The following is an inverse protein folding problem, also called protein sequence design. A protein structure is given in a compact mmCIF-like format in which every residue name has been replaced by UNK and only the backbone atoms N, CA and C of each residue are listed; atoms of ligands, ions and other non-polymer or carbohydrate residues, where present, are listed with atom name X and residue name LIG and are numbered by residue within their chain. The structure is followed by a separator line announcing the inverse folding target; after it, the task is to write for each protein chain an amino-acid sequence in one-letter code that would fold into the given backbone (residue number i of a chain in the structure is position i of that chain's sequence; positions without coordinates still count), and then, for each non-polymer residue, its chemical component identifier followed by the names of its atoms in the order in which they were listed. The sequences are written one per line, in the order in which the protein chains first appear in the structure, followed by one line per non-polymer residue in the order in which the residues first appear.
data_IF_563737079481
#
_entry.id   IF_563737079481
#
_cell.length_a   1.000
_cell.length_b   1.000
_cell.length_c   1.000
_cell.angle_alpha   90.00
_cell.angle_beta   90.00
_cell.angle_gamma   90.00
#
_symmetry.space_group_name_H-M   'P 1'
#
loop_
_entity.id
_entity.type
_entity.pdbx_description
1 polymer ?
#
# COMPACT_ATOMS: atom_id res chain seq x y z
N UNK A 1 4.64 2.62 7.75
CA UNK A 1 5.13 2.30 6.58
C UNK A 1 4.04 1.93 5.50
N UNK A 2 3.16 1.14 6.29
CA UNK A 2 1.46 0.37 5.60
C UNK A 2 0.99 2.22 5.12
N UNK A 3 0.82 3.38 6.03
CA UNK A 3 0.39 4.32 5.88
C UNK A 3 1.18 5.07 4.28
N UNK A 4 2.55 5.43 4.43
CA UNK A 4 3.50 5.37 3.65
C UNK A 4 3.07 5.27 2.02
N UNK A 5 2.45 3.77 2.00
CA UNK A 5 2.47 3.11 0.67
C UNK A 5 1.12 3.63 0.32
N UNK A 6 0.02 3.90 0.93
CA UNK A 6 -1.09 4.15 1.19
C UNK A 6 -1.39 5.49 -0.01
N UNK A 7 -0.37 6.56 1.01
CA UNK A 7 -0.27 8.01 0.41
C UNK A 7 1.03 8.11 -0.92
N UNK A 8 0.97 7.28 -1.34
CA UNK A 8 2.05 6.80 -2.08
C UNK A 8 1.26 6.62 -3.64
N UNK A 9 0.71 5.55 -3.34
CA UNK A 9 -0.11 4.94 -4.53
C UNK A 9 -1.92 5.59 -4.85
N UNK A 10 -2.13 6.71 -3.77
CA UNK A 10 -2.69 7.54 -3.53
C UNK A 10 -2.46 8.65 -4.49
N UNK A 11 -1.05 9.06 -4.06
CA UNK A 11 -0.77 9.80 -5.12
C UNK A 11 0.08 10.10 -6.08
N UNK A 12 0.38 8.99 -6.66
CA UNK A 12 0.99 8.36 -8.07
C UNK A 12 -0.15 8.02 -9.18
N UNK A 13 -1.53 7.55 -8.93
CA UNK A 13 -1.93 6.85 -9.53
C UNK A 13 -3.50 6.72 -9.02
N UNK A 14 -3.66 7.76 -7.73
CA UNK A 14 -5.38 7.61 -7.09
C UNK A 14 -5.39 5.51 -6.70
N UNK A 15 -4.45 5.08 -6.39
CA UNK A 15 -4.68 3.76 -6.26
C UNK A 15 -5.02 2.68 -7.70
N UNK A 16 -5.04 3.06 -9.00
CA UNK A 16 -5.44 2.36 -9.79
C UNK A 16 -3.99 1.78 -10.71
N UNK A 17 -3.96 0.49 -10.77
CA UNK A 17 -3.03 0.03 -11.60
C UNK A 17 -2.46 0.06 -12.91
N UNK A 18 -2.28 1.73 -13.30
CA UNK A 18 -2.04 1.85 -14.43
C UNK A 18 -1.30 1.16 -15.64
N UNK A 19 -1.36 1.09 -17.08
CA UNK A 19 -0.40 0.39 -17.96
C UNK A 19 0.59 1.39 -18.57
N UNK A 20 0.59 2.60 -17.83
CA UNK A 20 1.60 3.77 -18.41
C UNK A 20 1.38 4.87 -17.67
N UNK A 21 2.36 5.81 -17.85
CA UNK A 21 2.32 7.18 -16.87
C UNK A 21 3.44 8.06 -17.73
N UNK A 22 4.14 8.49 -17.26
CA UNK A 22 5.20 9.50 -17.35
C UNK A 22 6.38 8.73 -17.52
N UNK A 23 6.74 9.22 -18.79
CA UNK A 23 8.27 8.09 -19.39
C UNK A 23 7.60 6.51 -19.73
N UNK A 24 8.70 5.49 -18.79
CA UNK A 24 8.11 4.28 -18.50
C UNK A 24 7.85 3.70 -17.34
N UNK A 25 7.20 5.13 -17.18
CA UNK A 25 6.29 4.98 -15.17
C UNK A 25 4.98 3.41 -15.55
N UNK A 26 5.05 2.63 -14.95
CA UNK A 26 3.44 2.40 -14.81
C UNK A 26 3.06 1.44 -13.75
N UNK A 27 2.15 1.02 -13.40
CA UNK A 27 1.61 0.16 -11.84
C UNK A 27 1.04 1.16 -11.32
N UNK A 28 0.78 0.87 -9.84
CA UNK A 28 0.10 1.59 -8.83
C UNK A 28 1.15 2.51 -7.92
N UNK A 29 2.49 2.32 -7.82
CA UNK A 29 3.11 3.37 -7.25
C UNK A 29 3.95 4.20 -8.87
N UNK A 30 3.55 4.17 -9.93
CA UNK A 30 4.46 4.86 -11.00
C UNK A 30 5.45 4.46 -11.53
N UNK A 31 5.90 3.19 -11.35
CA UNK A 31 7.66 2.86 -10.38
C UNK A 31 8.15 3.04 -12.15
N UNK A 32 9.28 2.90 -12.25
CA UNK A 32 10.13 3.02 -13.53
C UNK A 32 11.19 1.88 -13.53
N UNK A 33 10.73 0.78 -14.79
CA UNK A 33 11.72 -0.01 -15.10
C UNK A 33 12.98 0.12 -14.87
N UNK A 34 13.34 1.22 -16.11
CA UNK A 34 14.77 1.72 -16.36
C UNK A 34 15.37 2.59 -15.23
N UNK A 35 14.81 2.62 -13.89
CA UNK A 35 15.42 3.14 -12.80
C UNK A 35 15.79 2.15 -11.67
N UNK A 36 15.18 0.82 -12.17
CA UNK A 36 15.49 -0.60 -11.50
C UNK A 36 14.69 -0.70 -10.26
N UNK A 37 13.66 -0.51 -10.77
CA UNK A 37 12.16 -0.78 -9.83
C UNK A 37 12.42 -2.55 -10.08
N UNK A 38 12.36 -2.80 -11.53
CA UNK A 38 11.65 -4.33 -11.89
C UNK A 38 11.72 -4.06 -13.43
N UNK A 39 10.96 -5.48 -13.71
CA UNK A 39 10.26 -5.55 -15.37
C UNK A 39 8.87 -4.93 -15.14
N UNK A 40 8.17 -4.59 -16.12
CA UNK A 40 6.95 -3.85 -16.52
C UNK A 40 6.18 -4.55 -16.32
N UNK A 41 6.63 -5.79 -16.25
CA UNK A 41 5.02 -6.90 -15.84
C UNK A 41 5.18 -6.96 -13.65
N UNK A 42 6.53 -7.06 -13.50
CA UNK A 42 6.87 -6.74 -12.03
C UNK A 42 6.03 -5.32 -11.15
N UNK A 43 6.77 -4.24 -11.95
CA UNK A 43 5.62 -3.10 -11.33
C UNK A 43 4.35 -2.66 -11.72
N UNK A 44 3.78 -3.98 -12.71
CA UNK A 44 2.20 -4.01 -12.69
C UNK A 44 2.02 -4.83 -11.99
N UNK A 45 2.23 -5.71 -11.26
CA UNK A 45 2.15 -6.51 -10.25
C UNK A 45 1.93 -5.73 -8.92
N UNK A 46 0.89 -5.85 -8.31
CA UNK A 46 0.64 -4.97 -7.04
C UNK A 46 1.61 -5.20 -6.05
N UNK A 47 1.23 -6.83 -5.79
CA UNK A 47 1.92 -7.48 -4.50
C UNK A 47 3.54 -6.89 -5.01
N UNK A 48 4.09 -7.71 -5.90
CA UNK A 48 5.10 -7.27 -6.38
C UNK A 48 6.02 -5.62 -5.95
N UNK A 49 5.10 -4.82 -6.78
CA UNK A 49 5.57 -3.53 -6.73
C UNK A 49 5.45 -2.75 -5.53
N UNK A 50 4.35 -2.95 -4.02
CA UNK A 50 4.18 -3.26 -3.15
C UNK A 50 5.52 -3.42 -2.16
N UNK A 51 5.76 -5.22 -2.52
CA UNK A 51 7.02 -5.65 -1.51
C UNK A 51 8.16 -4.49 -1.66
N UNK A 52 8.85 -4.37 -3.50
CA UNK A 52 9.32 -3.29 -3.73
C UNK A 52 9.59 -2.10 -3.49
N UNK A 53 8.42 -1.24 -2.65
CA UNK A 53 8.16 0.09 -2.43
C UNK A 53 8.57 -0.25 -0.83
N UNK A 54 7.92 -1.58 0.24
CA UNK A 54 8.06 -1.72 1.64
C UNK A 54 9.76 -1.65 1.85
N UNK A 55 10.45 -2.53 1.47
CA UNK A 55 11.84 -2.97 1.00
C UNK A 55 12.86 -1.69 0.65
N UNK A 56 12.56 -0.70 0.20
CA UNK A 56 12.99 0.59 0.15
C UNK A 56 12.84 1.52 1.35
N UNK A 57 11.40 1.11 1.71
CA UNK A 57 11.28 2.25 3.13
C UNK A 57 11.63 1.86 4.12
N UNK A 58 11.65 0.35 4.17
CA UNK A 58 12.59 -0.09 5.49
C UNK A 58 13.58 0.81 5.36
N UNK A 59 14.58 0.50 4.59
CA UNK A 59 16.11 1.65 4.12
C UNK A 59 16.22 2.70 4.68
N UNK A 60 15.06 3.24 4.32
CA UNK A 60 14.97 5.10 4.28
C UNK A 60 14.44 5.00 6.00
N UNK A 61 13.53 4.23 6.21
CA UNK A 61 13.40 4.76 7.63
C UNK A 61 14.05 4.45 8.95
N UNK A 62 15.51 3.62 8.38
CA UNK A 62 16.96 2.91 9.17
C UNK A 62 17.73 4.57 9.07
N UNK A 63 17.59 4.94 7.64
CA UNK A 63 18.80 6.44 7.91
C UNK A 63 18.16 7.54 8.32
N UNK A 64 16.74 7.65 8.36
CA UNK A 64 15.94 8.88 8.79
C UNK A 64 15.29 8.91 10.07
N UNK A 65 15.59 8.35 11.38
CA UNK A 65 14.56 8.02 12.20
C UNK A 65 13.67 9.46 12.40
N UNK A 66 12.52 8.82 12.62
CA UNK A 66 11.09 9.62 13.13
C UNK A 66 10.99 10.67 11.86
N UNK A 67 10.92 9.87 10.27
CA UNK A 67 10.15 10.47 9.19
C UNK A 67 8.62 10.35 9.79
N UNK A 68 7.80 11.33 8.90
CA UNK A 68 6.15 10.82 9.12
C UNK A 68 6.22 10.01 7.57
N UNK A 69 5.03 9.90 7.62
CA UNK A 69 4.31 8.42 6.38
C UNK A 69 4.85 8.99 5.14
N UNK A 70 4.78 10.79 5.07
CA UNK A 70 4.67 11.04 3.76
C UNK A 70 5.99 11.54 3.15
N UNK A 71 7.11 11.77 4.28
CA UNK A 71 8.37 11.85 4.35
C UNK A 71 8.93 10.40 4.08
N UNK A 72 8.49 9.50 4.31
CA UNK A 72 9.07 8.40 3.85
C UNK A 72 8.76 8.18 2.75
N UNK A 73 7.54 8.39 2.22
CA UNK A 73 7.07 8.07 0.98
C UNK A 73 7.59 8.65 -0.29
N UNK A 74 7.85 10.42 -0.02
CA UNK A 74 9.08 11.01 -0.37
C UNK A 74 10.39 10.96 -0.48
N UNK A 75 10.81 9.77 0.09
CA UNK A 75 12.08 9.48 0.47
C UNK A 75 12.71 8.08 -0.47
N UNK A 76 11.31 7.46 -0.91
CA UNK A 76 11.20 5.87 -1.68
C UNK A 76 10.83 6.65 -3.14
N UNK A 77 9.85 7.27 -3.11
CA UNK A 77 10.12 7.65 -4.99
C UNK A 77 10.63 9.04 -5.40
N UNK A 78 11.11 9.69 -4.60
CA UNK A 78 11.67 11.48 -4.77
C UNK A 78 11.17 12.15 -5.34
N UNK A 79 10.16 11.99 -5.49
CA UNK A 79 9.28 13.07 -6.48
C UNK A 79 9.56 14.59 -6.14
N UNK A 80 9.06 15.66 -7.09
CA UNK A 80 9.63 17.06 -6.97
C UNK A 80 8.87 17.49 -6.30
N UNK A 81 7.55 16.79 -5.67
CA UNK A 81 6.74 17.59 -4.98
C UNK A 81 6.41 17.04 -3.27
N UNK A 82 7.49 17.15 -3.02
CA UNK A 82 7.72 16.75 -1.18
C UNK A 82 6.45 16.12 -0.60
N UNK A 83 6.03 17.95 -0.48
CA UNK A 83 4.83 18.07 0.54
C UNK A 83 3.22 17.30 0.43
N UNK A 84 3.42 17.15 -1.06
CA UNK A 84 2.14 15.89 -2.08
C UNK A 84 1.56 14.99 -0.70
N UNK A 85 2.47 14.34 -0.11
CA UNK A 85 2.45 12.76 0.16
C UNK A 85 1.82 12.98 1.87
N UNK A 86 2.58 13.86 2.51
CA UNK A 86 1.46 14.31 3.99
C UNK A 86 0.25 14.53 3.61
N UNK A 87 -0.21 15.50 2.94
CA UNK A 87 -1.31 16.00 2.49
C UNK A 87 -2.30 15.51 1.82
N UNK A 88 -1.98 13.90 2.02
CA UNK A 88 -3.03 12.97 2.01
C UNK A 88 -3.19 11.77 2.69
N UNK A 89 -2.55 12.04 3.85
CA UNK A 89 -2.16 11.12 5.22
C UNK A 89 -4.13 10.56 5.33
N UNK A 90 -5.30 11.47 5.63
CA UNK A 90 -6.31 11.60 6.18
C UNK A 90 -7.12 10.47 4.52
N UNK A 91 -6.77 10.71 3.66
CA UNK A 91 -7.35 10.07 2.59
C UNK A 91 -6.65 8.57 2.06
N UNK A 92 -5.03 8.57 2.83
CA UNK A 92 -5.01 7.72 2.80
C UNK A 92 -5.34 5.99 4.17
N UNK A 93 -5.57 7.13 5.39
CA UNK A 93 -5.89 6.18 6.15
C UNK A 93 -7.29 5.83 6.09
N UNK A 94 -8.13 6.36 5.56
CA UNK A 94 -9.53 5.98 4.79
C UNK A 94 -9.64 4.47 4.43
N UNK A 95 -9.05 4.54 3.07
CA UNK A 95 -8.62 3.62 2.39
C UNK A 95 -7.78 2.45 3.06
N UNK A 96 -7.18 2.64 4.03
CA UNK A 96 -6.74 1.51 4.99
C UNK A 96 -7.79 0.65 5.75
N UNK A 97 -8.58 1.32 6.31
CA UNK A 97 -9.51 1.19 6.96
C UNK A 97 -11.39 0.66 6.15
N UNK A 98 -10.94 0.78 4.97
CA UNK A 98 -11.54 0.18 3.89
C UNK A 98 -10.73 -1.39 3.53
N UNK A 99 -10.04 -0.77 3.41
CA UNK A 99 -9.40 -2.25 2.92
C UNK A 99 -9.08 -3.49 4.11
N UNK A 100 -9.29 -3.15 4.99
CA UNK A 100 -9.14 -3.79 6.39
C UNK A 100 -10.87 -4.65 6.74
N UNK A 101 -11.49 -3.56 6.53
CA UNK A 101 -13.08 -4.09 6.32
C UNK A 101 -13.24 -5.21 5.47
N UNK A 102 -13.14 -4.91 3.88
CA UNK A 102 -13.16 -5.73 3.26
C UNK A 102 -12.26 -6.65 3.15
N UNK A 103 -11.19 -6.84 3.39
CA UNK A 103 -10.34 -8.12 4.01
C UNK A 103 -10.82 -9.00 5.18
N UNK A 104 -11.68 -8.73 5.97
CA UNK A 104 -11.83 -9.03 7.27
C UNK A 104 -12.98 -9.54 7.15
N UNK A 105 -13.71 -8.95 6.26
CA UNK A 105 -15.20 -9.39 5.34
C UNK A 105 -15.20 -10.70 4.47
N UNK A 106 -13.90 -10.81 3.78
CA UNK A 106 -13.82 -11.93 3.20
C UNK A 106 -13.29 -13.24 3.97
N UNK A 107 -13.21 -13.30 5.52
CA UNK A 107 -13.23 -14.66 5.91
C UNK A 107 -14.06 -15.21 5.88
N UNK A 108 -14.16 -16.48 5.00
CA UNK A 108 -15.00 -17.70 4.68
C UNK A 108 -16.42 -17.78 5.15
N UNK A 109 -17.00 -17.17 4.56
CA UNK A 109 -18.91 -17.97 4.53
C UNK A 109 -18.57 -19.29 3.96
N UNK A 110 -17.52 -20.45 4.55
CA UNK A 110 -18.23 -21.59 4.42
C UNK A 110 -18.79 -22.16 5.55
N UNK A 111 -19.48 -23.43 5.49
CA UNK A 111 -20.45 -23.55 7.15
C UNK A 111 -19.32 -24.04 7.61
N UNK A 112 -18.56 -23.86 8.48
CA UNK A 112 -18.35 -24.04 10.01
C UNK A 112 -18.30 -22.27 10.38
N UNK A 113 -18.93 -21.88 11.44
CA UNK A 113 -18.68 -20.40 11.93
C UNK A 113 -18.90 -20.80 13.30
N UNK A 114 -17.85 -21.14 14.18
CA UNK A 114 -17.04 -21.34 15.12
C UNK A 114 -17.05 -19.62 15.74
N UNK A 115 -18.25 -18.92 15.79
CA UNK A 115 -17.67 -17.63 16.98
C UNK A 115 -17.40 -17.39 18.36
N UNK A 116 -15.88 -17.13 17.67
CA UNK A 116 -15.25 -17.20 19.48
C UNK A 116 -15.64 -15.64 20.44
N UNK A 117 -16.79 -15.43 20.98
CA UNK A 117 -16.90 -14.45 21.61
C UNK A 117 -17.81 -15.10 22.98
N UNK A 118 -16.96 -14.92 24.07
CA UNK A 118 -17.27 -15.37 25.48
C UNK A 118 -17.76 -16.95 25.42
N UNK A 119 -16.39 -17.53 25.00
CA UNK A 119 -15.84 -19.21 26.11
C UNK A 119 -17.81 -19.79 26.48
N UNK A 120 -18.20 -20.07 25.82
CA UNK A 120 -18.88 -21.22 25.32
C UNK A 120 -20.10 -21.78 23.68
N UNK A 121 -19.52 -22.71 23.56
CA UNK A 121 -19.72 -23.70 22.26
C UNK A 121 -21.05 -24.14 22.44
N UNK A 122 -22.18 -23.91 21.34
CA UNK A 122 -23.59 -24.11 21.08
C UNK A 122 -23.16 -24.40 19.74
N UNK A 123 -23.72 -25.35 19.32
CA UNK A 123 -24.25 -25.65 17.83
C UNK A 123 -25.99 -25.17 17.93
N UNK A 124 -25.97 -25.09 16.85
CA UNK A 124 -27.91 -24.87 16.42
C UNK A 124 -28.23 -25.27 15.30
N UNK A 125 -28.68 -26.28 15.01
CA UNK A 125 -29.40 -27.38 13.81
C UNK A 125 -30.26 -26.22 13.15
#
# INVERSE_FOLDING_TARGET
MQLAAFEAGWVESRMNNLPCGDRDSVGVFQQRPSQGWGTVEQCRDVAYATASFLRRAIDADRKNPGYTAGHLAQAVQRSAFPERYDQVESTARSLIAEAERTVGSTGLGGPEMVLFRNGTIGTYA
#
